data_IF_756678848197
#
_entry.id   IF_756678848197
#
_cell.length_a   1.000
_cell.length_b   1.000
_cell.length_c   1.000
_cell.angle_alpha   90.00
_cell.angle_beta   90.00
_cell.angle_gamma   90.00
#
_symmetry.space_group_name_H-M   'P 1'
#
loop_
_entity.id
_entity.type
_entity.pdbx_description
1 polymer ?
#
# COMPACT_ATOMS: atom_id res chain seq x y z
N UNK A 1 4.32 -24.28 -32.66
CA UNK A 1 3.33 -23.37 -32.59
C UNK A 1 3.32 -22.77 -31.11
N UNK A 2 3.85 -21.95 -30.19
CA UNK A 2 3.61 -22.08 -29.00
C UNK A 2 2.17 -21.29 -28.65
N UNK A 3 1.17 -21.91 -28.65
CA UNK A 3 -0.02 -21.13 -28.16
C UNK A 3 0.15 -20.14 -27.03
N UNK A 4 0.83 -19.04 -27.13
CA UNK A 4 0.92 -18.24 -25.99
C UNK A 4 -0.11 -17.32 -25.87
N UNK A 5 -0.79 -17.98 -25.45
CA UNK A 5 -1.84 -17.00 -24.15
C UNK A 5 -1.27 -15.65 -24.33
N UNK A 6 -1.53 -14.53 -24.68
CA UNK A 6 -0.76 -13.74 -23.82
C UNK A 6 -1.44 -13.37 -22.60
N UNK A 7 0.25 -13.12 -21.58
CA UNK A 7 -0.28 -12.81 -20.16
C UNK A 7 -1.50 -11.72 -19.75
N UNK A 8 -2.78 -12.44 -18.77
CA UNK A 8 -3.92 -10.78 -18.80
C UNK A 8 -2.89 -9.87 -18.50
N UNK A 9 -3.16 -8.58 -18.48
CA UNK A 9 -2.61 -7.34 -18.07
C UNK A 9 -3.56 -7.17 -16.34
N UNK A 10 -2.40 -7.05 -15.73
CA UNK A 10 -3.06 -6.64 -14.38
C UNK A 10 -3.73 -5.54 -14.26
N UNK A 11 -5.09 -6.05 -13.37
CA UNK A 11 -6.24 -5.05 -12.94
C UNK A 11 -5.85 -4.61 -11.94
N UNK A 12 -5.59 -3.38 -11.09
CA UNK A 12 -5.24 -2.92 -9.75
C UNK A 12 -7.25 -2.41 -9.54
N UNK A 13 -7.58 -2.71 -8.51
CA UNK A 13 -8.98 -2.74 -7.74
C UNK A 13 -8.75 -2.37 -6.02
N UNK A 14 -9.74 -1.93 -5.97
CA UNK A 14 -10.10 -1.65 -4.26
C UNK A 14 -10.56 -3.03 -3.64
N UNK A 15 -10.22 -3.47 -2.61
CA UNK A 15 -10.08 -4.91 -1.96
C UNK A 15 -11.84 -4.58 -1.36
N UNK A 16 -12.74 -5.80 -1.32
CA UNK A 16 -13.76 -5.78 -0.53
C UNK A 16 -13.83 -6.93 0.58
N UNK A 17 -14.83 -6.23 1.13
CA UNK A 17 -14.64 -8.34 2.55
C UNK A 17 -14.26 -9.04 1.43
N UNK A 18 -14.91 -9.54 0.81
CA UNK A 18 -14.62 -10.82 -0.08
C UNK A 18 -12.86 -11.32 -0.36
N UNK A 19 -12.16 -9.82 -0.13
CA UNK A 19 -10.67 -10.23 -0.20
C UNK A 19 -10.33 -10.62 0.59
N UNK A 20 -10.61 -10.91 2.15
CA UNK A 20 -10.04 -10.96 3.42
C UNK A 20 -9.26 -12.07 3.57
N UNK A 21 -9.62 -13.23 2.81
CA UNK A 21 -8.06 -14.24 2.93
C UNK A 21 -7.23 -14.54 2.22
N UNK A 22 -7.69 -13.63 1.40
CA UNK A 22 -6.04 -13.47 -0.03
C UNK A 22 -5.31 -12.38 1.05
N UNK A 23 -6.10 -11.33 1.23
CA UNK A 23 -5.11 -10.09 1.69
C UNK A 23 -4.37 -10.90 3.39
N UNK A 24 -5.23 -11.33 3.99
CA UNK A 24 -4.25 -12.35 5.20
C UNK A 24 -3.09 -13.14 4.85
N UNK A 25 -3.28 -13.72 3.69
CA UNK A 25 -2.39 -14.53 2.87
C UNK A 25 -0.99 -14.00 2.53
N UNK A 26 -1.59 -12.87 2.05
CA UNK A 26 -0.74 -11.80 0.98
C UNK A 26 0.27 -11.11 2.29
N UNK A 27 -0.35 -11.07 3.55
CA UNK A 27 0.24 -10.25 5.03
C UNK A 27 1.35 -11.29 5.72
N UNK A 28 1.24 -12.71 5.07
CA UNK A 28 2.02 -13.60 5.73
C UNK A 28 3.19 -13.70 5.32
N UNK A 29 3.23 -13.03 4.11
CA UNK A 29 4.59 -12.75 3.04
C UNK A 29 5.21 -12.52 3.67
N UNK A 30 4.79 -10.90 4.37
CA UNK A 30 5.31 -9.94 4.22
C UNK A 30 6.64 -10.21 6.01
N UNK A 31 8.10 -10.13 5.31
CA UNK A 31 8.93 -10.41 6.29
C UNK A 31 9.08 -9.26 7.32
N UNK A 32 7.98 -8.56 7.96
CA UNK A 32 8.69 -7.73 9.42
C UNK A 32 9.25 -8.43 10.26
N UNK A 33 10.62 -8.12 10.86
CA UNK A 33 11.34 -9.01 11.74
C UNK A 33 10.83 -8.39 12.86
N UNK A 34 9.92 -7.17 13.24
CA UNK A 34 9.36 -6.82 14.37
C UNK A 34 8.25 -6.59 14.69
N UNK A 35 6.69 -7.31 13.92
CA UNK A 35 5.77 -6.92 13.87
C UNK A 35 5.11 -8.35 13.26
N UNK A 36 4.06 -8.79 14.21
CA UNK A 36 2.93 -9.60 13.70
C UNK A 36 1.37 -8.88 13.62
N UNK A 37 1.23 -8.69 12.44
CA UNK A 37 0.10 -7.99 11.77
C UNK A 37 -1.11 -8.66 12.22
N UNK A 38 -2.21 -8.07 13.05
CA UNK A 38 -2.93 -8.74 13.70
C UNK A 38 -4.17 -7.41 12.72
N UNK A 39 -5.36 -8.08 12.20
CA UNK A 39 -6.41 -6.94 11.44
C UNK A 39 -7.46 -7.49 11.58
N UNK A 40 -8.25 -6.57 12.32
CA UNK A 40 -9.69 -6.92 12.21
C UNK A 40 -10.18 -6.03 10.92
N UNK A 41 -9.95 -7.01 9.96
CA UNK A 41 -10.28 -6.46 8.52
C UNK A 41 -11.45 -5.97 7.99
N UNK A 42 -12.41 -6.77 8.74
CA UNK A 42 -13.55 -6.49 8.24
C UNK A 42 -14.98 -5.39 8.90
N UNK A 43 -13.60 -4.56 9.96
CA UNK A 43 -14.12 -3.36 10.38
C UNK A 43 -14.18 -2.14 9.24
N UNK A 44 -12.69 -2.48 8.48
CA UNK A 44 -12.01 -0.86 8.19
C UNK A 44 -12.13 -0.94 6.62
N UNK A 45 -12.88 -1.79 5.96
CA UNK A 45 -12.75 -1.67 4.25
C UNK A 45 -13.36 -0.36 3.43
N UNK A 46 -12.62 0.67 3.39
CA UNK A 46 -12.72 1.89 2.74
C UNK A 46 -13.42 2.84 3.90
N UNK A 47 -13.86 2.22 5.01
CA UNK A 47 -14.76 2.96 5.99
C UNK A 47 -13.53 3.56 7.17
N UNK A 48 -14.29 4.28 7.40
CA UNK A 48 -13.54 5.28 8.23
C UNK A 48 -13.28 4.61 10.20
N UNK A 49 -11.95 4.46 10.35
CA UNK A 49 -11.64 3.66 11.35
C UNK A 49 -12.68 4.58 13.14
N UNK A 50 -13.72 4.22 13.43
CA UNK A 50 -14.40 4.42 14.33
C UNK A 50 -13.54 5.01 16.12
N UNK A 51 -12.19 4.96 15.84
CA UNK A 51 -11.49 5.15 16.95
C UNK A 51 -10.44 6.34 16.94
N UNK A 52 -10.43 6.01 15.48
CA UNK A 52 -8.91 7.03 15.10
C UNK A 52 -9.24 8.30 13.87
N UNK A 53 -10.42 7.40 13.52
CA UNK A 53 -11.26 7.99 12.56
C UNK A 53 -9.89 8.43 11.14
N UNK A 54 -9.19 7.46 11.06
CA UNK A 54 -8.67 7.59 9.84
C UNK A 54 -9.17 6.17 8.82
N UNK A 55 -8.71 6.52 7.24
CA UNK A 55 -9.44 5.62 6.56
C UNK A 55 -7.94 4.92 5.52
N UNK A 56 -8.25 3.28 5.91
CA UNK A 56 -7.64 2.69 4.77
C UNK A 56 -8.25 2.07 4.26
N UNK A 57 -7.54 1.95 2.52
CA UNK A 57 -8.05 1.79 1.32
C UNK A 57 -6.51 0.72 1.18
N UNK A 58 -7.44 -0.65 0.35
CA UNK A 58 -6.43 -1.71 -0.14
C UNK A 58 -6.82 -1.58 -1.20
N UNK A 59 -5.79 -1.90 -1.58
CA UNK A 59 -5.75 -1.89 -3.75
C UNK A 59 -4.55 -3.17 -3.79
N UNK A 60 -5.75 -3.85 -4.70
CA UNK A 60 -5.09 -5.44 -5.30
C UNK A 60 -4.85 -5.35 -6.47
N UNK A 61 -3.43 -6.36 -6.59
CA UNK A 61 -2.82 -6.15 -8.30
C UNK A 61 -3.72 -7.77 -8.46
N UNK A 62 -4.67 -7.71 -9.47
CA UNK A 62 -5.14 -9.07 -9.99
C UNK A 62 -4.61 -9.16 -11.20
N UNK A 63 -4.58 -10.57 -11.66
CA UNK A 63 -3.73 -10.97 -12.86
C UNK A 63 -4.64 -12.52 -13.29
N UNK A 64 -5.31 -12.02 -13.97
CA UNK A 64 -6.52 -13.24 -14.18
C UNK A 64 -7.82 -13.24 -13.20
N UNK A 65 -7.63 -14.57 -12.74
CA UNK A 65 -8.39 -14.97 -11.32
C UNK A 65 -7.68 -15.40 -9.84
N UNK A 66 -6.53 -14.52 -9.80
CA UNK A 66 -5.06 -14.36 -8.95
C UNK A 66 -4.97 -13.30 -8.30
N UNK A 67 -5.43 -13.07 -6.94
CA UNK A 67 -4.62 -11.38 -6.83
C UNK A 67 -2.95 -12.21 -6.44
N UNK A 68 -2.59 -11.28 -7.43
CA UNK A 68 -0.29 -11.17 -7.06
C UNK A 68 0.14 -10.11 -6.43
N UNK A 69 -0.44 -9.42 -5.35
CA UNK A 69 -0.03 -8.90 -5.03
C UNK A 69 -0.81 -7.28 -4.18
N UNK A 70 -0.94 -6.87 -3.28
CA UNK A 70 -2.01 -5.49 -2.63
C UNK A 70 -0.41 -4.38 -2.02
N UNK A 71 -1.09 -3.17 -1.96
CA UNK A 71 -0.63 -2.28 -1.27
C UNK A 71 -1.84 -1.52 -0.51
N UNK A 72 -1.22 -0.43 0.59
CA UNK A 72 -2.35 -0.03 1.58
C UNK A 72 -2.30 1.34 1.65
N UNK A 73 -3.36 2.61 1.28
CA UNK A 73 -3.08 3.68 1.90
C UNK A 73 -3.67 3.91 2.51
N UNK A 74 -3.11 5.06 3.77
CA UNK A 74 -3.82 5.56 5.18
C UNK A 74 -3.79 7.09 4.52
N UNK A 75 -5.20 7.34 5.09
CA UNK A 75 -6.06 8.26 4.72
C UNK A 75 -6.09 9.21 6.16
N UNK A 76 -5.27 9.95 6.89
CA UNK A 76 -5.57 10.74 8.20
C UNK A 76 -7.29 11.43 8.16
N UNK A 77 -7.92 11.67 9.38
CA UNK A 77 -8.80 11.85 9.08
C UNK A 77 -8.29 13.50 8.43
N UNK A 78 -10.28 14.02 8.14
CA UNK A 78 -10.26 15.59 7.69
C UNK A 78 -9.60 16.01 8.75
N UNK A 79 -9.20 16.99 9.36
CA UNK A 79 -9.33 18.00 10.32
C UNK A 79 -10.62 18.99 10.32
N UNK A 80 -11.70 19.01 11.29
CA UNK A 80 -12.53 19.90 11.32
C UNK A 80 -11.84 21.42 11.24
N UNK A 81 -10.69 21.52 11.27
CA UNK A 81 -9.81 23.40 11.38
C UNK A 81 -10.84 23.56 10.24
N UNK A 82 -11.91 24.29 10.07
CA UNK A 82 -12.04 25.03 9.09
C UNK A 82 -11.04 26.38 9.05
N UNK A 83 -10.61 27.02 8.56
CA UNK A 83 -10.08 28.18 8.33
C UNK A 83 -8.01 27.39 8.09
N UNK A 84 -7.69 27.67 7.12
CA UNK A 84 -6.71 28.27 6.36
C UNK A 84 -5.67 27.46 5.84
N UNK A 85 -6.23 27.48 4.28
CA UNK A 85 -4.94 27.55 3.29
C UNK A 85 -3.91 26.94 3.06
N UNK A 86 -3.37 26.22 3.98
CA UNK A 86 -2.21 25.45 3.43
C UNK A 86 -2.10 24.08 4.55
N UNK A 87 -3.38 23.53 4.44
CA UNK A 87 -3.66 22.27 4.57
C UNK A 87 -3.18 20.84 4.24
N UNK A 88 -1.83 20.45 4.25
CA UNK A 88 -1.34 19.39 3.44
C UNK A 88 -1.94 18.02 3.87
N UNK A 89 -2.80 17.67 2.89
CA UNK A 89 -3.57 16.15 3.07
C UNK A 89 -2.44 15.32 2.68
N UNK A 90 -2.10 14.37 3.68
CA UNK A 90 -0.95 13.36 3.41
C UNK A 90 -1.33 12.64 3.66
N UNK A 91 -1.15 11.24 2.59
CA UNK A 91 -1.60 9.95 2.61
C UNK A 91 -0.40 8.71 3.16
N UNK A 92 -0.35 7.89 3.78
CA UNK A 92 0.76 7.52 4.19
C UNK A 92 0.38 5.54 3.40
N UNK A 93 1.67 5.13 2.64
CA UNK A 93 1.77 3.96 1.98
C UNK A 93 2.53 2.55 3.38
N UNK A 94 1.82 1.81 3.35
CA UNK A 94 1.94 0.80 3.81
C UNK A 94 2.03 -0.77 3.04
N UNK A 95 2.76 -1.88 3.34
CA UNK A 95 2.74 -3.31 3.20
C UNK A 95 2.52 -3.52 1.46
N UNK A 96 3.39 -2.99 1.24
CA UNK A 96 3.54 -3.35 -0.30
C UNK A 96 3.98 -4.59 -0.72
N UNK A 97 3.05 -5.61 -1.31
CA UNK A 97 3.30 -6.94 -1.20
C UNK A 97 3.17 -7.98 -2.75
N UNK A 98 3.97 -8.20 -2.78
CA UNK A 98 3.25 -8.94 -4.36
C UNK A 98 4.27 -10.69 -3.82
N UNK A 99 3.53 -11.50 -4.11
CA UNK A 99 3.37 -12.58 -4.15
C UNK A 99 4.69 -13.52 -4.89
N UNK A 100 5.54 -14.15 -4.49
CA UNK A 100 6.93 -14.44 -5.23
C UNK A 100 6.96 -14.55 -6.74
N UNK A 101 5.63 -15.53 -6.94
CA UNK A 101 5.96 -15.86 -8.32
C UNK A 101 5.38 -14.53 -9.17
N UNK A 102 5.05 -14.09 -8.69
CA UNK A 102 4.69 -12.35 -9.57
C UNK A 102 5.56 -11.27 -9.86
N UNK A 103 6.61 -11.75 -8.79
CA UNK A 103 7.89 -10.34 -8.86
C UNK A 103 8.52 -10.34 -10.15
N UNK A 104 8.96 -9.40 -10.67
CA UNK A 104 9.53 -8.66 -11.25
C UNK A 104 9.07 -8.49 -12.91
N UNK A 105 7.10 -8.53 -12.21
CA UNK A 105 6.59 -8.31 -13.61
C UNK A 105 6.01 -6.55 -13.35
N UNK A 106 6.38 -5.98 -12.83
CA UNK A 106 6.42 -4.43 -12.22
C UNK A 106 4.49 -4.38 -11.90
N UNK A 107 4.73 -5.27 -10.81
CA UNK A 107 3.49 -5.34 -9.96
C UNK A 107 3.46 -4.12 -8.88
N UNK A 108 4.59 -3.85 -8.32
CA UNK A 108 4.76 -2.97 -6.91
C UNK A 108 4.64 -1.18 -7.58
N UNK A 109 5.11 -1.36 -8.93
CA UNK A 109 4.99 -0.38 -10.02
C UNK A 109 3.30 0.31 -9.59
N UNK A 110 3.14 -0.92 -10.23
CA UNK A 110 1.34 -0.57 -11.12
C UNK A 110 0.77 0.06 -9.63
N UNK A 111 0.98 -0.90 -8.58
CA UNK A 111 -0.28 -0.57 -7.12
C UNK A 111 0.27 0.97 -7.07
N UNK A 112 1.92 1.24 -7.00
CA UNK A 112 2.31 2.62 -6.39
C UNK A 112 1.55 3.44 -7.13
N UNK A 113 1.76 3.39 -8.84
CA UNK A 113 1.19 4.21 -9.44
C UNK A 113 -0.26 4.93 -9.66
N UNK A 114 -1.01 3.86 -9.35
CA UNK A 114 -2.45 3.58 -9.18
C UNK A 114 -2.89 4.12 -7.68
N UNK A 115 -2.14 4.20 -6.94
CA UNK A 115 -2.28 4.88 -5.62
C UNK A 115 -1.65 6.25 -5.53
N UNK A 116 -1.01 6.87 -6.21
CA UNK A 116 -0.33 7.91 -6.07
C UNK A 116 -1.87 8.82 -7.44
N UNK A 117 -2.37 8.28 -8.53
CA UNK A 117 -3.09 8.87 -9.26
C UNK A 117 -4.34 9.16 -8.15
N UNK A 118 -4.67 8.05 -7.97
CA UNK A 118 -6.29 7.65 -7.07
C UNK A 118 -6.05 9.13 -5.89
N UNK A 119 -5.02 9.22 -5.33
CA UNK A 119 -4.52 10.01 -4.21
C UNK A 119 -4.57 11.54 -4.83
N UNK A 120 -4.09 11.56 -6.33
CA UNK A 120 -4.07 12.94 -6.38
C UNK A 120 -5.73 13.21 -6.89
N UNK A 121 -6.05 12.15 -7.77
CA UNK A 121 -7.49 13.18 -8.04
C UNK A 121 -8.60 12.45 -7.34
N UNK A 122 -8.70 11.61 -6.60
CA UNK A 122 -10.42 10.82 -5.89
C UNK A 122 -9.72 11.39 -4.82
N UNK A 123 -8.84 11.67 -3.49
CA UNK A 123 -8.78 12.17 -2.65
C UNK A 123 -8.15 13.73 -2.24
N UNK A 124 -7.32 14.34 -3.12
CA UNK A 124 -6.61 15.59 -3.11
C UNK A 124 -5.98 15.62 -2.48
N UNK A 125 -5.12 14.57 -1.88
CA UNK A 125 -3.77 14.42 -1.64
C UNK A 125 -2.74 15.44 -2.23
N UNK A 126 -1.69 16.21 -0.96
CA UNK A 126 -0.87 17.01 -1.26
C UNK A 126 0.46 16.32 -1.38
N UNK A 127 0.59 15.23 -0.60
CA UNK A 127 1.63 14.19 -0.77
C UNK A 127 1.05 12.99 -0.12
N UNK A 128 2.07 12.16 -0.41
CA UNK A 128 1.99 10.72 0.34
C UNK A 128 3.65 10.28 0.71
N UNK A 129 2.92 9.67 1.99
CA UNK A 129 4.31 9.11 2.41
C UNK A 129 4.70 7.75 3.06
N UNK A 130 5.64 7.03 2.98
CA UNK A 130 5.85 6.26 3.30
C UNK A 130 7.38 5.27 3.89
N UNK A 131 7.72 4.64 4.59
CA UNK A 131 8.93 3.80 5.58
C UNK A 131 9.32 2.84 4.82
N UNK A 132 10.83 2.43 4.64
CA UNK A 132 11.27 1.44 3.99
C UNK A 132 12.02 1.37 4.79
N UNK A 133 12.81 -0.41 4.76
CA UNK A 133 13.96 -0.45 5.58
C UNK A 133 15.36 -0.03 4.65
N UNK A 134 16.30 0.67 5.49
CA UNK A 134 17.78 0.95 4.13
C UNK A 134 18.22 -0.14 3.21
N UNK A 135 18.17 -1.46 3.76
CA UNK A 135 18.53 -2.79 3.40
C UNK A 135 17.49 -3.17 2.06
N UNK A 136 16.37 -2.72 1.85
CA UNK A 136 15.58 -3.07 0.82
C UNK A 136 15.44 -2.28 -0.36
N UNK A 137 16.93 -2.58 -1.00
CA UNK A 137 17.55 -1.36 -2.14
C UNK A 137 16.39 -1.59 -2.99
N UNK A 138 15.69 -2.92 -3.77
CA UNK A 138 14.94 -2.57 -4.99
C UNK A 138 13.79 -1.81 -4.67
N UNK A 139 13.06 -1.77 -3.39
CA UNK A 139 12.14 -1.07 -3.13
C UNK A 139 11.80 0.49 -2.90
N UNK A 140 13.82 0.65 -2.21
CA UNK A 140 13.70 2.62 -2.58
C UNK A 140 14.04 3.08 -3.77
N UNK A 141 15.15 1.65 -4.63
CA UNK A 141 14.74 2.03 -6.06
C UNK A 141 13.47 2.16 -6.88
N UNK A 142 12.48 1.34 -6.58
CA UNK A 142 11.16 1.87 -7.07
C UNK A 142 10.42 3.24 -7.33
N UNK A 143 10.95 3.24 -5.34
CA UNK A 143 9.85 4.42 -4.88
C UNK A 143 10.82 5.96 -5.58
N UNK A 144 12.08 5.84 -5.37
CA UNK A 144 12.94 6.99 -5.77
C UNK A 144 12.70 7.43 -7.28
N UNK A 145 12.71 6.41 -8.00
CA UNK A 145 12.03 6.21 -9.67
C UNK A 145 10.70 6.62 -9.79
N UNK A 146 9.87 6.77 -8.88
CA UNK A 146 8.41 7.41 -8.94
C UNK A 146 8.21 8.93 -8.36
N UNK A 147 8.97 9.19 -7.85
CA UNK A 147 9.42 10.74 -7.47
C UNK A 147 9.57 11.13 -6.11
N UNK A 148 9.60 9.64 -5.04
CA UNK A 148 9.85 9.68 -3.48
C UNK A 148 11.05 10.59 -3.43
N UNK A 149 11.17 11.13 -1.93
CA UNK A 149 12.66 11.43 -2.17
C UNK A 149 12.51 10.90 -0.68
N UNK A 150 13.64 10.81 0.34
CA UNK A 150 14.36 10.63 1.57
C UNK A 150 14.02 11.98 2.21
N UNK A 151 13.31 11.72 3.24
CA UNK A 151 12.94 12.85 4.09
C UNK A 151 13.83 12.94 5.04
N UNK A 152 14.31 11.91 5.96
CA UNK A 152 14.97 11.44 6.72
C UNK A 152 15.20 9.75 6.64
N UNK A 153 16.23 9.61 8.12
CA UNK A 153 16.69 7.76 8.41
C UNK A 153 16.11 7.92 9.83
N UNK A 154 15.67 6.95 10.04
CA UNK A 154 15.09 6.49 11.62
C UNK A 154 15.96 5.18 11.94
N UNK A 155 16.48 5.27 13.53
CA UNK A 155 17.15 4.14 13.73
C UNK A 155 15.96 3.33 14.63
N UNK A 156 15.74 2.05 14.28
CA UNK A 156 14.95 0.83 15.35
C UNK A 156 16.07 0.09 16.58
N UNK A 157 15.36 0.41 17.28
CA UNK A 157 15.84 0.13 18.88
C UNK A 157 14.87 -0.80 19.69
N UNK A 158 15.66 -2.05 20.43
CA UNK A 158 14.78 -2.92 21.06
C UNK A 158 15.34 -3.53 22.10
N UNK A 159 14.83 -3.20 23.47
CA UNK A 159 15.29 -4.38 24.27
C UNK A 159 14.40 -5.51 24.67
N UNK A 160 15.03 -6.91 24.24
CA UNK A 160 14.89 -7.56 24.48
C UNK A 160 14.48 -7.77 26.70
N UNK A 161 13.57 -8.30 27.47
CA UNK A 161 13.66 -8.64 28.37
C UNK A 161 13.27 -10.28 28.58
#
# INVERSE_FOLDING_TARGET
>A
MSDETPAASPVIRLATPEDVQIIDDLDRLSASPTRTIHREMEKYFGSVDPSTHERTLIFLAQVGEWVAGKAELLVAPESDAGETSSYQRVGYVRRVIVAPDYRKLGLARQLMQHIIDYGRHELALTAIDLHVWEQNIPAIRLYESLGFEVQHRELYFRLTL
#
